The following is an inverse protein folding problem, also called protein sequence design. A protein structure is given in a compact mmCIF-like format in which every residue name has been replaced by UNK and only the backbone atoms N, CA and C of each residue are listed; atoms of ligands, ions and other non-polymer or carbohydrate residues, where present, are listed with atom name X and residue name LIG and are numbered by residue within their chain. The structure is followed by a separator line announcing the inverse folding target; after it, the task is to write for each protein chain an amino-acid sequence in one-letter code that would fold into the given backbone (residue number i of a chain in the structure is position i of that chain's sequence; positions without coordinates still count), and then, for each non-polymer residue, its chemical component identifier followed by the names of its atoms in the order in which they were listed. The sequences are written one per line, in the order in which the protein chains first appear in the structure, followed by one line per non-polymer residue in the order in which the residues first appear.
data_IF_840764815842
#
_entry.id   IF_840764815842
#
_cell.length_a   1.000
_cell.length_b   1.000
_cell.length_c   1.000
_cell.angle_alpha   90.00
_cell.angle_beta   90.00
_cell.angle_gamma   90.00
#
_symmetry.space_group_name_H-M   'P 1'
#
loop_
_entity.id
_entity.type
_entity.pdbx_description
1 polymer ?
#
# COMPACT_ATOMS: atom_id res chain seq x y z
N UNK A 1 -15.48 -5.08 5.36
CA UNK A 1 -16.71 -4.17 5.36
C UNK A 1 -16.62 -4.63 3.86
N UNK A 2 -18.12 -4.78 3.10
CA UNK A 2 -18.48 -4.56 1.87
C UNK A 2 -18.10 -3.70 0.79
N UNK A 3 -17.99 -2.39 1.24
CA UNK A 3 -18.12 -1.60 0.62
C UNK A 3 -16.58 -1.06 0.45
N UNK A 4 -15.61 -1.08 1.29
CA UNK A 4 -14.36 -1.31 1.33
C UNK A 4 -13.78 -1.91 0.56
N UNK A 5 -14.34 -3.30 -0.18
CA UNK A 5 -13.55 -4.13 -1.09
C UNK A 5 -14.49 -3.76 -2.64
N UNK A 6 -15.16 -3.41 -2.76
CA UNK A 6 -15.50 -2.60 -3.95
C UNK A 6 -14.84 -1.01 -4.16
N UNK A 7 -14.23 -0.30 -3.45
CA UNK A 7 -14.14 0.67 -3.15
C UNK A 7 -12.17 0.05 -3.65
N UNK A 8 -11.68 -0.85 -3.42
CA UNK A 8 -10.58 -1.48 -3.38
C UNK A 8 -10.56 -2.18 -4.36
N UNK A 9 -11.29 -2.65 -5.20
CA UNK A 9 -11.61 -3.33 -6.50
C UNK A 9 -11.44 -1.88 -7.79
N UNK A 10 -12.21 -1.16 -7.54
CA UNK A 10 -12.01 0.44 -8.60
C UNK A 10 -10.44 0.91 -8.25
N UNK A 11 -9.67 0.45 -7.49
CA UNK A 11 -8.58 0.76 -7.11
C UNK A 11 -7.33 0.22 -7.61
N UNK A 12 -7.71 -1.29 -8.24
CA UNK A 12 -7.30 -2.00 -8.68
C UNK A 12 -6.06 -1.85 -9.63
N UNK A 13 -6.50 -1.02 -10.62
CA UNK A 13 -4.90 -0.84 -11.38
C UNK A 13 -4.72 0.67 -10.87
N UNK A 14 -4.68 1.11 -9.78
CA UNK A 14 -4.17 2.25 -9.68
C UNK A 14 -3.27 2.18 -8.85
N UNK A 15 -1.71 3.20 -8.83
CA UNK A 15 -0.73 3.28 -7.97
C UNK A 15 -1.11 4.36 -7.35
N UNK A 16 0.16 4.70 -5.84
CA UNK A 16 0.37 6.28 -5.77
C UNK A 16 1.95 6.26 -5.74
N UNK A 17 2.27 7.48 -6.30
CA UNK A 17 3.65 7.71 -7.06
C UNK A 17 4.17 9.27 -6.07
N UNK A 18 4.61 9.69 -4.59
CA UNK A 18 4.90 10.29 -3.57
C UNK A 18 6.66 11.30 -4.43
N UNK A 19 6.63 12.05 -3.54
CA UNK A 19 8.09 13.01 -3.79
C UNK A 19 8.20 13.71 -5.50
N UNK A 20 7.44 13.44 -6.27
CA UNK A 20 7.76 14.11 -7.51
C UNK A 20 7.39 15.73 -7.75
N UNK A 21 8.59 16.23 -7.85
CA UNK A 21 8.39 17.95 -7.10
C UNK A 21 7.66 18.61 -8.91
N UNK A 22 6.72 18.93 -8.07
CA UNK A 22 5.96 19.69 -8.79
C UNK A 22 6.14 21.25 -9.71
N UNK A 23 6.18 21.25 -10.98
CA UNK A 23 6.23 22.70 -11.54
C UNK A 23 5.17 23.31 -12.24
N UNK A 24 5.46 24.38 -12.75
CA UNK A 24 4.53 25.15 -13.07
C UNK A 24 3.94 24.52 -14.81
N UNK A 25 2.74 24.12 -15.27
CA UNK A 25 2.56 23.57 -15.99
C UNK A 25 3.06 22.06 -16.33
N UNK A 26 3.55 21.58 -15.61
CA UNK A 26 3.86 20.39 -15.82
C UNK A 26 3.09 19.31 -16.60
N UNK A 27 3.99 18.34 -17.14
CA UNK A 27 3.49 17.14 -17.97
C UNK A 27 3.55 16.25 -16.51
N UNK A 28 2.63 15.60 -15.79
CA UNK A 28 2.28 14.37 -14.35
C UNK A 28 2.30 13.43 -15.42
N UNK A 29 1.90 13.22 -16.48
CA UNK A 29 2.15 11.59 -17.35
C UNK A 29 3.45 11.33 -17.43
N UNK A 30 4.68 12.03 -18.00
CA UNK A 30 6.13 11.99 -18.57
C UNK A 30 6.60 12.17 -17.01
N UNK A 31 6.11 12.66 -16.28
CA UNK A 31 7.22 12.71 -15.04
C UNK A 31 7.11 11.33 -14.25
N UNK A 32 5.59 10.94 -14.30
CA UNK A 32 5.49 9.49 -13.88
C UNK A 32 5.99 8.06 -14.63
N UNK A 33 5.96 8.25 -16.13
CA UNK A 33 6.92 7.82 -16.79
C UNK A 33 8.07 7.39 -16.39
N UNK A 34 8.79 8.56 -16.91
CA UNK A 34 10.23 8.54 -16.14
C UNK A 34 10.57 7.85 -14.98
N UNK A 35 9.56 8.20 -13.47
CA UNK A 35 9.88 7.74 -12.78
C UNK A 35 9.65 5.86 -12.52
N UNK A 36 8.46 5.53 -13.68
CA UNK A 36 8.32 4.35 -13.42
C UNK A 36 9.45 3.52 -14.29
N UNK A 37 9.70 4.02 -15.07
CA UNK A 37 10.97 3.31 -16.03
C UNK A 37 12.61 3.33 -15.30
N UNK A 38 12.68 3.33 -14.40
CA UNK A 38 13.74 3.53 -13.79
C UNK A 38 13.58 2.29 -12.87
N UNK A 39 12.16 1.98 -12.43
CA UNK A 39 11.98 0.48 -12.08
C UNK A 39 11.64 -0.18 -13.04
N UNK A 40 10.74 -0.23 -14.28
CA UNK A 40 10.61 -1.36 -15.07
C UNK A 40 10.65 -0.67 -16.46
N UNK A 41 11.88 -0.53 -17.08
CA UNK A 41 11.97 0.16 -18.46
C UNK A 41 11.32 -0.03 -19.32
N UNK A 42 10.67 -0.89 -19.32
CA UNK A 42 9.67 -1.27 -20.75
C UNK A 42 8.03 -0.96 -20.09
N UNK A 43 8.06 -0.13 -19.72
CA UNK A 43 6.45 0.53 -19.25
C UNK A 43 6.67 1.88 -20.56
N UNK A 44 5.60 2.20 -21.18
CA UNK A 44 5.15 3.15 -21.81
C UNK A 44 4.09 3.87 -21.76
N UNK A 45 3.73 4.92 -22.11
CA UNK A 45 2.56 6.01 -21.87
C UNK A 45 1.57 5.39 -22.88
N UNK A 46 0.65 4.11 -23.16
CA UNK A 46 0.48 3.56 -23.53
C UNK A 46 -0.45 2.38 -22.27
N UNK A 47 0.47 2.36 -21.60
CA UNK A 47 0.55 1.42 -20.62
C UNK A 47 -0.75 2.00 -19.43
N UNK A 48 -0.35 3.63 -19.39
CA UNK A 48 -1.48 4.76 -18.83
C UNK A 48 -2.90 5.08 -19.19
N UNK A 49 -3.37 4.45 -18.25
CA UNK A 49 -4.83 5.06 -18.44
C UNK A 49 -5.59 6.36 -18.17
N UNK A 50 -4.55 7.24 -16.66
CA UNK A 50 -4.79 8.21 -16.08
C UNK A 50 -3.66 8.59 -15.11
N UNK A 51 -3.30 9.79 -14.58
CA UNK A 51 -2.64 10.11 -14.45
C UNK A 51 -2.60 11.62 -14.03
N UNK A 52 -2.73 11.22 -12.63
CA UNK A 52 -2.93 13.22 -11.72
C UNK A 52 -2.34 13.38 -10.83
N UNK A 53 -2.44 14.74 -10.26
CA UNK A 53 -2.18 15.18 -9.08
C UNK A 53 -3.22 15.47 -8.02
N UNK A 54 -2.90 14.66 -6.73
CA UNK A 54 -4.15 14.81 -5.63
C UNK A 54 -4.19 15.14 -4.37
N UNK A 55 -5.01 15.93 -3.86
CA UNK A 55 -4.73 16.54 -2.81
C UNK A 55 -4.79 17.83 -3.18
N UNK A 56 -4.64 18.70 -1.81
CA UNK A 56 -4.74 20.04 -1.51
C UNK A 56 -3.11 20.39 -1.71
N UNK A 57 -2.44 21.87 -2.29
CA UNK A 57 -1.27 22.07 -1.90
C UNK A 57 -0.59 22.55 -0.49
N UNK A 58 -0.23 21.25 -0.10
CA UNK A 58 0.81 21.73 0.95
C UNK A 58 2.05 22.00 1.37
N UNK A 59 2.57 22.02 2.04
CA UNK A 59 3.98 21.45 2.14
C UNK A 59 4.84 20.54 1.99
N UNK A 60 4.89 19.96 0.61
CA UNK A 60 5.43 19.30 -0.58
C UNK A 60 4.56 19.09 -1.16
N UNK A 61 5.25 18.14 -2.30
CA UNK A 61 4.82 17.84 -3.79
C UNK A 61 3.78 17.07 -3.60
N UNK A 62 2.71 17.26 -4.39
CA UNK A 62 1.57 16.69 -4.20
C UNK A 62 1.53 14.74 -4.69
N UNK A 63 0.91 14.10 -4.04
CA UNK A 63 0.61 12.59 -4.69
C UNK A 63 -0.01 12.85 -6.24
N UNK A 64 1.09 11.18 -6.78
CA UNK A 64 0.23 11.41 -8.01
C UNK A 64 -0.88 9.72 -7.54
N UNK A 65 -1.64 10.04 -8.44
CA UNK A 65 -2.40 8.79 -8.73
C UNK A 65 -2.15 8.42 -10.28
N UNK A 66 -1.56 7.63 -10.74
CA UNK A 66 -1.62 6.69 -11.57
C UNK A 66 -2.76 5.27 -11.90
N UNK A 67 -3.32 5.31 -13.05
CA UNK A 67 -3.98 3.72 -13.50
C UNK A 67 -3.02 3.74 -14.59
N UNK A 68 -3.39 2.12 -14.63
CA UNK A 68 -2.81 1.48 -15.67
C UNK A 68 -4.14 0.93 -16.48
N UNK A 69 -4.17 0.63 -17.82
CA UNK A 69 -4.73 0.03 -18.73
C UNK A 69 -5.24 -1.11 -18.48
N UNK A 70 -4.26 -1.63 -17.65
CA UNK A 70 -4.22 -3.67 -17.53
C UNK A 70 -3.83 -3.82 -16.11
N UNK A 71 -4.20 -4.85 -15.19
CA UNK A 71 -3.83 -5.67 -14.35
C UNK A 71 -2.29 -5.79 -14.22
N UNK A 72 -2.20 -6.23 -15.22
CA UNK A 72 -0.29 -6.84 -15.89
C UNK A 72 0.16 -5.83 -15.96
N UNK A 73 -0.03 -4.50 -16.83
CA UNK A 73 0.48 -3.37 -16.60
C UNK A 73 1.19 -3.42 -15.34
N UNK A 74 0.17 -2.99 -14.37
CA UNK A 74 0.59 -2.56 -12.72
C UNK A 74 1.52 -3.91 -12.29
N UNK A 75 1.12 -4.86 -12.26
CA UNK A 75 1.76 -6.38 -11.96
C UNK A 75 3.40 -6.33 -12.40
N UNK A 76 3.39 -5.81 -13.38
CA UNK A 76 5.48 -5.68 -13.90
C UNK A 76 6.00 -4.62 -13.44
N UNK A 77 5.53 -3.91 -12.90
CA UNK A 77 5.93 -2.68 -12.59
C UNK A 77 6.33 -3.14 -10.98
N UNK A 78 5.62 -3.71 -10.35
CA UNK A 78 5.47 -3.90 -8.64
C UNK A 78 6.66 -5.91 -8.24
N UNK A 79 6.42 -6.45 -9.38
CA UNK A 79 7.46 -7.27 -10.04
C UNK A 79 9.13 -7.40 -10.21
N UNK A 80 9.15 -5.78 -10.19
CA UNK A 80 10.46 -5.57 -11.33
C UNK A 80 10.71 -4.26 -9.64
N UNK A 81 9.91 -3.97 -9.17
CA UNK A 81 10.59 -3.31 -7.80
C UNK A 81 11.55 -3.61 -6.85
N UNK A 82 12.54 -4.22 -7.22
CA UNK A 82 14.06 -4.59 -6.50
C UNK A 82 14.58 -3.49 -7.10
N UNK A 83 14.28 -3.06 -8.32
CA UNK A 83 15.19 -2.00 -8.20
C UNK A 83 14.75 -0.46 -8.14
N UNK A 84 13.74 -0.75 -6.97
CA UNK A 84 13.67 0.45 -6.29
C UNK A 84 14.50 1.48 -5.26
N UNK A 85 15.77 0.44 -5.25
CA UNK A 85 16.94 1.52 -4.59
C UNK A 85 17.47 2.61 -5.74
N UNK A 86 17.06 2.17 -6.96
CA UNK A 86 17.56 3.61 -7.68
C UNK A 86 16.44 4.60 -7.75
N UNK A 87 15.56 4.89 -7.59
CA UNK A 87 14.75 5.58 -7.80
C UNK A 87 14.84 6.69 -6.53
N UNK A 88 15.07 8.53 -6.70
CA UNK A 88 15.87 9.36 -5.99
C UNK A 88 15.01 9.42 -4.72
N UNK A 89 15.68 10.05 -4.01
CA UNK A 89 15.55 10.27 -2.51
C UNK A 89 14.04 11.04 -2.65
N UNK A 90 13.23 10.54 -1.31
CA UNK A 90 12.13 10.48 -1.06
C UNK A 90 10.85 10.26 -2.03
N UNK A 91 11.19 9.52 -3.28
CA UNK A 91 10.41 8.85 -4.29
C UNK A 91 9.92 8.17 -4.27
N UNK A 92 8.62 7.61 -3.59
CA UNK A 92 8.06 6.19 -3.55
C UNK A 92 6.80 5.81 -4.38
N UNK A 93 6.69 4.68 -5.09
CA UNK A 93 5.73 4.02 -5.75
C UNK A 93 4.99 2.69 -4.78
N UNK A 94 3.74 3.04 -4.22
CA UNK A 94 3.03 2.26 -3.39
C UNK A 94 1.58 1.86 -4.45
N UNK A 95 0.66 0.51 -3.88
CA UNK A 95 -0.47 0.44 -4.47
C UNK A 95 -1.49 1.57 -3.99
N UNK A 96 -2.64 1.69 -4.56
CA UNK A 96 -3.57 2.72 -4.01
C UNK A 96 -4.43 1.89 -3.26
N UNK A 97 -3.91 1.95 -2.30
CA UNK A 97 -5.04 1.35 -0.94
C UNK A 97 -6.14 2.26 -0.48
N UNK A 98 -7.10 1.59 -0.09
CA UNK A 98 -8.11 2.43 0.53
C UNK A 98 -7.96 3.08 1.79
N UNK A 99 -8.52 4.29 2.27
CA UNK A 99 -8.46 4.38 4.09
C UNK A 99 -8.10 3.49 5.01
N UNK A 100 -9.18 2.58 4.39
CA UNK A 100 -9.40 1.29 5.89
C UNK A 100 -7.51 0.64 5.36
N UNK A 101 -7.47 -0.07 4.20
CA UNK A 101 -6.33 -0.75 3.66
C UNK A 101 -4.96 -0.04 4.31
N UNK A 102 -4.94 1.06 3.93
CA UNK A 102 -3.52 2.00 4.32
C UNK A 102 -3.85 2.20 5.91
N UNK A 103 -4.79 2.27 6.80
CA UNK A 103 -4.56 2.63 7.98
C UNK A 103 -4.11 0.83 8.61
N UNK A 104 -4.23 -0.19 8.51
CA UNK A 104 -3.90 -1.00 8.73
C UNK A 104 -2.47 -1.55 8.23
N UNK A 105 -2.16 -1.63 7.19
CA UNK A 105 -0.94 -1.42 6.48
C UNK A 105 -0.35 -0.25 7.80
N UNK A 106 -0.18 0.52 7.94
CA UNK A 106 0.27 1.45 8.95
C UNK A 106 0.22 1.03 10.20
N UNK A 107 -0.55 -0.05 10.83
CA UNK A 107 -0.11 -0.71 12.02
C UNK A 107 0.34 -1.86 11.82
N UNK A 108 0.33 -2.45 10.50
CA UNK A 108 1.36 -3.69 10.45
C UNK A 108 2.96 -2.81 10.45
N UNK A 109 3.36 -1.95 9.99
CA UNK A 109 4.45 -1.52 9.65
C UNK A 109 4.69 -1.26 11.06
N UNK A 110 3.94 -0.72 12.01
CA UNK A 110 4.07 -0.34 13.49
C UNK A 110 4.57 -1.96 13.81
N UNK A 111 4.02 -2.87 13.94
CA UNK A 111 4.23 -4.17 14.41
C UNK A 111 5.60 -4.30 13.92
N UNK A 112 5.98 -4.38 12.57
CA UNK A 112 7.14 -4.31 11.93
C UNK A 112 8.27 -4.17 12.83
N UNK A 113 8.24 -2.68 12.85
CA UNK A 113 9.40 -1.65 13.91
C UNK A 113 9.52 -2.20 15.03
N UNK A 114 8.33 -2.95 15.83
CA UNK A 114 8.84 -3.34 17.46
C UNK A 114 9.08 -4.86 17.14
N UNK A 115 9.28 -5.34 15.83
CA UNK A 115 9.88 -6.74 15.71
C UNK A 115 8.71 -8.36 16.31
N UNK A 116 7.16 -7.47 16.14
CA UNK A 116 6.74 -8.77 16.40
C UNK A 116 6.51 -9.62 14.92
N UNK A 117 6.55 -9.21 14.21
CA UNK A 117 6.38 -9.80 12.89
C UNK A 117 8.14 -9.49 12.01
N UNK A 118 8.15 -10.32 11.18
CA UNK A 118 9.38 -10.64 9.96
C UNK A 118 9.23 -9.64 9.13
N UNK A 119 8.05 -9.70 8.43
CA UNK A 119 7.92 -8.55 7.35
C UNK A 119 6.56 -8.50 7.20
N UNK A 120 6.49 -7.55 6.53
CA UNK A 120 4.83 -6.94 5.41
C UNK A 120 4.90 -6.11 4.58
N UNK A 121 3.51 -6.72 3.54
CA UNK A 121 3.62 -6.09 2.38
C UNK A 121 2.34 -6.09 2.24
N UNK A 122 2.04 -5.36 0.87
CA UNK A 122 0.69 -5.35 0.45
C UNK A 122 0.71 -6.10 -1.16
N UNK A 123 -0.27 -6.58 -1.45
CA UNK A 123 -0.42 -7.17 -2.58
C UNK A 123 -2.38 -7.06 -3.22
N UNK A 124 -2.46 -6.46 -4.52
CA UNK A 124 -3.84 -6.57 -5.16
C UNK A 124 -4.97 -5.47 -3.55
N UNK A 125 -4.14 -4.67 -2.93
CA UNK A 125 -4.76 -4.01 -2.17
C UNK A 125 -5.31 -4.78 -0.68
N UNK A 126 -4.77 -5.76 -0.59
CA UNK A 126 -4.81 -6.58 0.13
C UNK A 126 -3.43 -6.46 1.69
N UNK A 127 -3.51 -6.81 2.87
CA UNK A 127 -2.16 -6.75 3.90
C UNK A 127 -1.86 -7.93 3.99
N UNK A 128 -0.38 -8.26 3.96
CA UNK A 128 -0.27 -9.55 4.05
C UNK A 128 1.55 -9.46 5.43
N UNK A 129 1.26 -10.30 5.88
CA UNK A 129 2.52 -10.36 7.17
C UNK A 129 3.06 -11.32 7.12
N UNK A 130 4.93 -11.89 7.37
CA UNK A 130 5.49 -13.42 7.82
C UNK A 130 5.67 -12.90 9.45
N UNK A 131 5.22 -14.14 9.71
CA UNK A 131 5.07 -14.12 11.39
C UNK A 131 6.81 -14.14 11.42
N UNK A 132 7.31 -14.05 12.95
CA UNK A 132 8.66 -15.02 13.53
C UNK A 132 8.02 -16.49 13.54
N UNK A 133 8.58 -17.22 13.58
CA UNK A 133 9.24 -18.69 13.41
C UNK A 133 9.10 -18.75 15.00
N UNK A 134 7.96 -19.55 15.78
CA UNK A 134 8.17 -19.91 17.01
C UNK A 134 8.68 -21.68 17.32
N UNK A 135 8.25 -22.34 15.51
CA UNK A 135 8.48 -23.60 15.93
C UNK A 135 9.19 -23.54 14.33
N UNK A 136 9.76 -25.01 13.92
CA UNK A 136 10.21 -25.24 12.64
C UNK A 136 8.67 -25.27 11.63
N UNK A 137 7.91 -25.37 11.87
CA UNK A 137 6.60 -25.66 11.17
C UNK A 137 6.03 -24.89 10.85
N UNK A 138 6.24 -23.56 11.58
CA UNK A 138 5.97 -22.25 11.68
C UNK A 138 6.70 -21.20 10.33
N UNK A 139 7.96 -21.79 9.53
CA UNK A 139 8.82 -21.22 9.37
C UNK A 139 8.20 -20.69 7.55
N UNK A 140 7.97 -19.48 7.88
CA UNK A 140 7.55 -18.72 6.16
C UNK A 140 6.06 -18.83 6.28
N UNK A 141 5.25 -18.95 7.36
CA UNK A 141 3.89 -18.81 7.07
C UNK A 141 3.35 -17.11 7.22
N UNK A 142 2.60 -17.13 6.53
CA UNK A 142 1.82 -15.86 5.73
C UNK A 142 0.57 -15.63 6.01
N UNK A 143 0.31 -14.65 6.47
CA UNK A 143 -1.22 -14.46 6.96
C UNK A 143 -1.66 -12.73 6.20
N UNK A 144 -3.10 -13.37 5.57
CA UNK A 144 -3.21 -11.95 5.56
C UNK A 144 -3.97 -11.27 6.65
N UNK A 145 -3.82 -9.56 6.96
CA UNK A 145 -4.47 -8.75 8.36
C UNK A 145 -6.19 -8.38 7.18
N UNK A 146 -6.89 -8.63 8.16
CA UNK A 146 -8.23 -7.80 7.66
C UNK A 146 -8.23 -6.61 9.10
N UNK A 147 -8.16 -7.24 10.14
CA UNK A 147 -8.73 -6.04 11.00
C UNK A 147 -7.48 -5.46 11.81
N UNK A 148 -7.69 -4.90 13.00
CA UNK A 148 -6.51 -4.72 13.93
C UNK A 148 -6.58 -5.99 14.82
N UNK A 149 -7.07 -6.76 14.88
CA UNK A 149 -6.71 -7.97 16.15
C UNK A 149 -5.78 -8.77 15.34
N UNK A 150 -5.96 -8.86 14.15
CA UNK A 150 -5.18 -9.90 13.24
C UNK A 150 -3.87 -9.52 13.32
N UNK A 151 -3.61 -8.30 13.64
CA UNK A 151 -1.92 -7.71 13.85
C UNK A 151 -1.06 -8.25 15.04
N UNK A 152 0.16 -9.84 14.59
CA UNK A 152 0.88 -9.59 15.98
C UNK A 152 1.32 -8.69 16.67
N UNK A 153 1.30 -8.70 17.48
CA UNK A 153 1.97 -7.72 19.16
C UNK A 153 0.92 -6.71 18.97
N UNK A 154 0.31 -6.70 18.02
CA UNK A 154 -0.67 -5.41 18.32
C UNK A 154 -2.02 -5.33 19.31
N UNK A 155 -2.29 -4.45 20.14
CA UNK A 155 -3.43 -4.55 21.09
C UNK A 155 -4.10 -3.37 20.79
N UNK A 156 -5.27 -3.21 19.81
CA UNK A 156 -6.51 -2.33 19.69
C UNK A 156 -6.96 -1.87 20.66
N UNK A 157 -7.68 -0.77 20.66
CA UNK A 157 -8.17 0.63 21.49
C UNK A 157 -9.52 -0.60 21.33
N UNK A 158 -10.36 0.02 22.51
CA UNK A 158 -12.11 -0.22 22.26
C UNK A 158 -12.86 0.26 20.92
N UNK A 159 -12.65 1.48 20.89
CA UNK A 159 -12.88 2.52 19.61
C UNK A 159 -12.74 1.27 18.68
N UNK A 160 -11.10 0.84 18.32
CA UNK A 160 -10.94 0.41 17.11
C UNK A 160 -11.47 -0.96 16.97
N UNK A 161 -11.95 -1.74 18.29
CA UNK A 161 -12.33 -3.17 17.90
C UNK A 161 -14.14 -3.02 17.71
N UNK A 162 -14.83 -1.71 18.35
CA UNK A 162 -16.41 -1.98 18.09
C UNK A 162 -16.15 -0.68 16.61
N UNK A 163 -15.07 0.00 16.06
CA UNK A 163 -15.08 0.15 14.72
C UNK A 163 -14.35 -0.38 13.28
N UNK A 164 -13.95 -1.46 13.89
CA UNK A 164 -13.59 -2.54 12.68
C UNK A 164 -13.96 -3.74 13.10
N UNK A 165 -13.70 -4.25 13.83
CA UNK A 165 -14.70 -5.74 14.04
C UNK A 165 -15.90 -5.92 14.74
N UNK A 166 -17.13 -5.03 14.75
CA UNK A 166 -18.16 -4.80 15.43
C UNK A 166 -18.11 -5.33 17.36
N UNK A 167 -19.44 -4.99 17.98
CA UNK A 167 -19.69 -4.82 19.15
C UNK A 167 -19.53 -6.33 19.85
N UNK A 168 -19.78 -7.64 19.55
CA UNK A 168 -20.12 -8.58 20.27
C UNK A 168 -18.57 -9.08 19.99
N UNK A 169 -16.94 -8.36 20.17
CA UNK A 169 -16.18 -8.80 20.41
C UNK A 169 -14.73 -8.21 21.24
N UNK A 170 -15.60 -7.35 22.04
CA UNK A 170 -14.99 -6.77 23.01
C UNK A 170 -14.60 -7.89 24.25
N UNK A 171 -13.20 -7.80 25.03
CA UNK A 171 -12.66 -8.53 25.74
C UNK A 171 -13.45 -8.31 26.93
N UNK A 172 -14.12 -9.69 27.37
CA UNK A 172 -14.72 -9.41 28.66
C UNK A 172 -14.61 -8.79 29.67
N UNK A 173 -14.71 -7.96 30.46
CA UNK A 173 -13.48 -6.78 31.69
C UNK A 173 -13.34 -8.09 32.47
N UNK A 174 -11.53 -8.23 32.90
CA UNK A 174 -11.49 -8.83 33.86
C UNK A 174 -11.82 -8.81 35.10
#
# INVERSE_FOLDING_TARGET
MRTDELEQYSRKNCIRINGIEEQNKEDVEKKSLDVLQIVCPNVVSSDIENCHRVGKPERGPRQIILRFNSYKSKRKIFSDMKQHKNLPENVYINEDLTKYGSYIYSLTRKAYKSKSISQCWTRDGKVFVRLNPVSEDELGKVKRILTPLDIPGYAPSEEEIIKYCGESMTPAPE
#
